data_IF_795262263228
#
_entry.id   IF_795262263228
#
_cell.length_a   1.000
_cell.length_b   1.000
_cell.length_c   1.000
_cell.angle_alpha   90.00
_cell.angle_beta   90.00
_cell.angle_gamma   90.00
#
_symmetry.space_group_name_H-M   'P 1'
#
loop_
_entity.id
_entity.type
_entity.pdbx_description
1 polymer ?
#
# COMPACT_ATOMS: atom_id res chain seq x y z
N UNK A 1 -27.65 3.80 -1.14
CA UNK A 1 -25.78 4.35 -1.61
C UNK A 1 -25.61 3.53 -3.45
N UNK A 2 -24.64 4.43 -3.80
CA UNK A 2 -24.19 3.90 -5.23
C UNK A 2 -23.13 2.75 -5.38
N UNK A 3 -23.02 1.91 -5.86
CA UNK A 3 -21.33 1.36 -5.80
C UNK A 3 -20.48 1.49 -6.80
N UNK A 4 -21.07 2.00 -7.76
CA UNK A 4 -20.02 2.89 -9.08
C UNK A 4 -20.23 4.31 -9.27
N UNK A 5 -18.99 5.00 -9.29
CA UNK A 5 -18.84 6.49 -9.90
C UNK A 5 -18.33 6.45 -10.82
N UNK A 6 -18.71 6.71 -12.14
CA UNK A 6 -17.99 6.38 -13.48
C UNK A 6 -17.25 7.46 -14.02
N UNK A 7 -17.34 8.71 -13.66
CA UNK A 7 -16.95 9.95 -13.85
C UNK A 7 -16.54 10.31 -15.16
N UNK A 8 -15.74 10.31 -16.08
CA UNK A 8 -15.32 9.76 -17.24
C UNK A 8 -14.26 8.73 -17.86
N UNK A 9 -14.90 7.81 -17.03
CA UNK A 9 -14.70 6.19 -17.29
C UNK A 9 -13.12 5.99 -17.73
N UNK A 10 -12.78 5.01 -18.42
CA UNK A 10 -11.30 4.65 -18.79
C UNK A 10 -11.46 4.59 -20.43
N UNK A 11 -11.15 5.89 -20.81
CA UNK A 11 -11.10 5.66 -22.57
C UNK A 11 -10.00 5.26 -23.33
N UNK A 12 -9.20 5.29 -22.42
CA UNK A 12 -7.34 4.58 -23.48
C UNK A 12 -7.32 3.00 -22.87
N UNK A 13 -7.92 2.76 -22.05
CA UNK A 13 -7.49 1.64 -22.21
C UNK A 13 -8.58 0.50 -22.84
N UNK A 14 -9.72 0.64 -22.42
CA UNK A 14 -10.98 0.07 -23.55
C UNK A 14 -10.68 0.72 -24.55
N UNK A 15 -9.59 1.74 -25.48
CA UNK A 15 -10.13 1.43 -26.55
C UNK A 15 -9.09 1.02 -27.23
N UNK A 16 -7.86 0.30 -26.14
CA UNK A 16 -6.34 -0.32 -26.56
C UNK A 16 -6.66 -1.55 -26.83
N UNK A 17 -7.94 -2.03 -25.05
CA UNK A 17 -8.66 -3.39 -25.19
C UNK A 17 -9.73 -3.62 -26.36
N UNK A 18 -10.44 -3.10 -26.93
CA UNK A 18 -10.96 -3.17 -28.27
C UNK A 18 -10.55 -3.21 -29.68
N UNK A 19 -9.30 -2.66 -30.03
CA UNK A 19 -8.21 -2.22 -30.92
C UNK A 19 -7.21 -4.22 -30.60
N UNK A 20 -7.37 -4.88 -29.74
CA UNK A 20 -6.42 -6.34 -30.09
C UNK A 20 -4.84 -5.80 -29.24
N UNK A 21 -4.93 -4.38 -28.58
CA UNK A 21 -3.48 -4.09 -28.32
C UNK A 21 -2.61 -5.01 -27.26
N UNK A 22 -1.53 -4.38 -27.06
CA UNK A 22 -1.28 -4.60 -25.42
C UNK A 22 -0.95 -4.02 -24.68
N UNK A 23 -2.27 -4.60 -23.25
CA UNK A 23 -2.59 -3.39 -22.68
C UNK A 23 -1.36 -4.03 -20.98
N UNK A 24 -1.30 -2.98 -20.21
CA UNK A 24 -0.47 -3.28 -19.48
C UNK A 24 -1.23 -3.01 -17.93
N UNK A 25 -1.91 -3.73 -17.02
CA UNK A 25 -2.94 -3.26 -15.96
C UNK A 25 -2.06 -3.14 -14.81
N UNK A 26 -1.63 -2.21 -13.89
CA UNK A 26 -1.49 -2.35 -12.68
C UNK A 26 -2.09 -2.24 -12.08
N UNK A 27 -1.81 -2.95 -10.37
CA UNK A 27 -2.82 -2.72 -9.39
C UNK A 27 -1.98 -2.75 -8.32
N UNK A 28 -2.45 -1.16 -7.64
CA UNK A 28 -1.22 -0.72 -6.49
C UNK A 28 -2.46 -0.68 -5.21
N UNK A 29 -1.61 -1.51 -4.31
CA UNK A 29 -2.72 -1.02 -2.98
C UNK A 29 -1.76 -1.80 -1.69
N UNK A 30 -2.76 -2.38 -1.15
CA UNK A 30 -2.44 -3.24 0.09
C UNK A 30 -2.32 -4.53 -0.10
N UNK A 31 -2.43 -5.25 1.00
CA UNK A 31 -2.97 -6.59 1.09
C UNK A 31 -4.05 -7.29 0.10
N UNK A 32 -5.10 -7.06 0.78
CA UNK A 32 -6.22 -7.33 -0.96
C UNK A 32 -5.91 -7.52 -2.09
N UNK A 33 -4.88 -6.29 -2.44
CA UNK A 33 -4.76 -6.12 -3.93
C UNK A 33 -3.11 -6.96 -4.42
N UNK A 34 -2.40 -7.50 -3.14
CA UNK A 34 -0.90 -8.45 -2.82
C UNK A 34 -1.77 -9.96 -3.25
N UNK A 35 -2.87 -10.50 -2.50
CA UNK A 35 -3.66 -11.75 -2.93
C UNK A 35 -3.66 -11.73 -3.96
N UNK A 36 -3.83 -13.40 -4.75
CA UNK A 36 -4.37 -14.20 -6.01
C UNK A 36 -5.76 -13.96 -5.89
N UNK A 37 -6.53 -12.57 -5.48
CA UNK A 37 -8.13 -12.74 -5.45
C UNK A 37 -8.45 -11.82 -6.49
N UNK A 38 -9.38 -10.95 -6.32
CA UNK A 38 -9.83 -9.88 -7.22
C UNK A 38 -8.88 -9.50 -8.50
N UNK A 39 -7.66 -9.22 -8.30
CA UNK A 39 -6.85 -8.61 -9.27
C UNK A 39 -6.86 -10.13 -10.56
N UNK A 40 -6.09 -11.09 -9.95
CA UNK A 40 -6.02 -11.86 -10.56
C UNK A 40 -7.35 -12.48 -11.63
N UNK A 41 -8.68 -12.29 -10.94
CA UNK A 41 -9.49 -12.94 -11.11
C UNK A 41 -10.11 -12.02 -12.01
N UNK A 42 -10.09 -10.04 -12.14
CA UNK A 42 -10.59 -9.35 -12.93
C UNK A 42 -9.34 -9.49 -14.48
N UNK A 43 -8.13 -9.50 -14.17
CA UNK A 43 -7.47 -9.96 -15.24
C UNK A 43 -7.65 -10.74 -15.93
N UNK A 44 -8.37 -12.36 -15.56
CA UNK A 44 -8.66 -13.01 -16.94
C UNK A 44 -10.17 -13.11 -16.81
N UNK A 45 -10.58 -12.11 -16.36
CA UNK A 45 -11.91 -11.73 -16.84
C UNK A 45 -11.94 -10.89 -18.08
N UNK A 46 -10.61 -10.43 -18.08
CA UNK A 46 -10.56 -9.19 -19.18
C UNK A 46 -9.79 -10.24 -20.29
N UNK A 47 -8.99 -10.50 -20.01
CA UNK A 47 -8.40 -11.98 -21.61
C UNK A 47 -9.74 -12.24 -21.92
N UNK A 48 -10.97 -12.89 -21.02
CA UNK A 48 -11.73 -13.87 -21.55
C UNK A 48 -12.85 -12.70 -22.34
N UNK A 49 -12.70 -11.67 -22.25
CA UNK A 49 -13.34 -10.25 -22.86
C UNK A 49 -12.75 -10.05 -23.86
N UNK A 50 -11.34 -9.98 -24.46
CA UNK A 50 -10.37 -8.92 -25.00
C UNK A 50 -9.49 -10.49 -25.38
N UNK A 51 -10.27 -11.66 -26.29
CA UNK A 51 -8.90 -12.26 -26.53
C UNK A 51 -7.62 -11.90 -27.71
N UNK A 52 -8.05 -11.01 -28.25
CA UNK A 52 -7.29 -10.84 -29.06
C UNK A 52 -5.43 -9.47 -28.75
N UNK A 53 -6.25 -9.03 -27.44
CA UNK A 53 -5.32 -8.05 -26.50
C UNK A 53 -4.19 -8.80 -26.01
N UNK A 54 -3.08 -8.63 -26.16
CA UNK A 54 -1.85 -8.76 -24.67
C UNK A 54 -2.22 -8.19 -23.52
N UNK A 55 -3.22 -8.51 -22.83
CA UNK A 55 -3.18 -7.95 -21.35
C UNK A 55 -1.97 -8.98 -20.37
N UNK A 56 -1.40 -7.83 -20.01
CA UNK A 56 -0.05 -7.99 -19.03
C UNK A 56 -0.71 -7.63 -16.83
N UNK A 57 -1.17 -8.65 -16.60
CA UNK A 57 -0.59 -7.80 -15.05
C UNK A 57 0.11 -7.82 -14.06
N UNK A 58 0.37 -6.40 -13.69
CA UNK A 58 1.39 -6.52 -12.82
C UNK A 58 0.54 -6.40 -11.50
N UNK A 59 1.64 -7.01 -10.52
CA UNK A 59 1.22 -6.91 -8.82
C UNK A 59 1.72 -5.79 -8.17
N UNK A 60 1.27 -4.72 -8.09
CA UNK A 60 1.63 -4.14 -6.81
C UNK A 60 1.74 -3.80 -5.59
N UNK A 61 0.80 -4.63 -5.70
CA UNK A 61 0.23 -4.53 -4.03
C UNK A 61 1.16 -5.11 -2.75
N UNK A 62 0.94 -4.43 -1.86
CA UNK A 62 2.06 -4.97 -0.70
C UNK A 62 1.67 -4.70 1.16
N UNK A 63 1.89 -5.91 1.47
CA UNK A 63 1.03 -5.81 2.98
C UNK A 63 0.85 -5.48 3.58
N UNK A 64 0.28 -4.66 4.60
CA UNK A 64 0.03 -3.50 5.45
C UNK A 64 0.62 -2.21 5.22
N UNK A 65 0.78 -1.87 3.73
CA UNK A 65 1.04 -0.63 3.27
C UNK A 65 -0.45 0.66 2.57
N UNK A 66 0.18 1.85 3.56
CA UNK A 66 -0.79 3.03 2.91
C UNK A 66 -0.45 3.42 1.88
N UNK A 67 -0.76 4.54 1.47
CA UNK A 67 -0.90 5.73 -0.23
C UNK A 67 0.38 6.69 0.51
N UNK A 68 0.79 6.29 1.62
CA UNK A 68 2.27 7.18 1.88
C UNK A 68 3.22 6.72 1.63
N UNK A 69 3.22 5.39 1.50
CA UNK A 69 4.31 4.12 0.95
C UNK A 69 4.05 4.60 -0.17
N UNK A 70 3.41 4.24 -0.61
CA UNK A 70 2.73 4.06 -1.95
C UNK A 70 2.97 5.47 -3.24
N UNK A 71 3.05 6.42 -2.64
CA UNK A 71 3.52 7.79 -3.49
C UNK A 71 5.17 7.50 -3.12
N UNK A 72 5.80 6.74 -2.49
CA UNK A 72 7.20 7.12 -2.62
C UNK A 72 7.30 5.93 -3.40
N UNK A 73 6.70 4.73 -4.11
CA UNK A 73 7.06 3.41 -4.26
C UNK A 73 6.49 3.51 -6.07
N UNK A 74 6.18 4.22 -6.13
CA UNK A 74 5.17 4.50 -7.78
C UNK A 74 5.71 4.28 -8.75
N UNK A 75 7.13 4.70 -8.71
CA UNK A 75 7.88 4.94 -10.28
C UNK A 75 8.11 3.63 -9.97
N UNK A 76 8.71 2.59 -8.96
CA UNK A 76 9.22 1.37 -8.95
C UNK A 76 8.30 0.75 -9.21
N UNK A 77 7.40 0.51 -8.53
CA UNK A 77 6.46 -0.62 -8.58
C UNK A 77 5.03 -0.50 -9.70
N UNK A 78 5.01 0.46 -10.53
CA UNK A 78 4.17 1.01 -11.36
C UNK A 78 4.87 1.45 -12.60
N UNK A 79 5.10 2.57 -12.49
CA UNK A 79 5.73 3.56 -13.32
C UNK A 79 6.35 2.96 -14.46
N UNK A 80 7.50 2.15 -13.90
CA UNK A 80 8.57 2.12 -15.14
C UNK A 80 8.11 0.64 -15.78
N UNK A 81 7.18 -0.26 -15.44
CA UNK A 81 6.09 -0.72 -16.33
C UNK A 81 5.34 -0.35 -17.15
N UNK A 82 4.94 0.89 -17.59
CA UNK A 82 3.97 1.73 -18.35
C UNK A 82 2.62 1.37 -18.48
N UNK A 83 2.00 1.45 -17.69
CA UNK A 83 0.44 0.87 -17.45
C UNK A 83 -0.06 1.74 -17.85
N UNK A 84 -1.31 1.44 -18.79
CA UNK A 84 -2.48 1.57 -19.72
C UNK A 84 -3.46 2.02 -18.53
N UNK A 85 -3.41 0.82 -17.50
CA UNK A 85 -4.66 1.00 -16.18
C UNK A 85 -4.29 0.97 -15.20
N UNK A 86 -4.16 1.82 -13.85
CA UNK A 86 -3.54 1.54 -12.91
C UNK A 86 -4.59 1.63 -11.70
N UNK A 87 -5.29 0.67 -11.14
CA UNK A 87 -5.97 0.28 -9.95
C UNK A 87 -5.63 0.91 -8.45
N UNK A 88 -6.11 1.36 -7.96
CA UNK A 88 -5.83 2.57 -6.96
C UNK A 88 -6.54 2.08 -5.60
N UNK A 89 -5.93 1.09 -4.88
CA UNK A 89 -6.75 0.61 -3.67
C UNK A 89 -6.44 0.77 -2.30
N UNK A 90 -6.35 1.67 -1.46
CA UNK A 90 -5.81 2.07 0.03
C UNK A 90 -6.55 2.40 1.05
N UNK A 91 -7.88 2.40 1.29
CA UNK A 91 -8.87 2.68 1.84
C UNK A 91 -8.81 1.85 3.09
N UNK A 92 -8.43 0.29 2.73
CA UNK A 92 -8.47 -0.10 4.17
C UNK A 92 -7.01 -0.19 4.77
N UNK A 93 -6.12 0.41 4.31
CA UNK A 93 -4.35 0.40 4.67
C UNK A 93 -4.49 2.06 5.71
N UNK A 94 -5.37 3.20 4.93
CA UNK A 94 -4.87 4.33 5.06
C UNK A 94 -5.41 5.01 6.94
N UNK A 95 -6.44 4.33 7.45
CA UNK A 95 -7.41 4.41 8.67
C UNK A 95 -8.33 5.39 8.14
N UNK A 96 -8.40 6.35 6.88
CA UNK A 96 -9.09 7.72 7.11
C UNK A 96 -8.93 8.98 7.85
N UNK A 97 -7.34 8.81 7.84
CA UNK A 97 -6.90 10.12 7.75
C UNK A 97 -6.64 11.28 7.22
N UNK A 98 -6.83 12.23 7.42
CA UNK A 98 -7.33 13.61 6.30
C UNK A 98 -5.79 13.73 5.38
N UNK A 99 -4.70 13.74 6.09
CA UNK A 99 -3.54 13.40 5.16
C UNK A 99 -3.12 12.14 3.99
N UNK A 100 -4.59 11.42 4.38
CA UNK A 100 -4.58 10.04 3.23
C UNK A 100 -5.03 11.18 1.75
N UNK A 101 -5.83 12.35 2.10
CA UNK A 101 -6.03 13.04 0.49
C UNK A 101 -4.54 13.57 0.03
N UNK A 102 -4.06 13.79 0.06
CA UNK A 102 -2.88 14.83 -0.22
C UNK A 102 -2.06 13.41 -0.66
N UNK A 103 -1.58 12.52 -0.09
CA UNK A 103 -1.17 11.20 -0.93
C UNK A 103 -1.75 10.62 -1.87
N UNK A 104 -3.43 10.58 -1.43
CA UNK A 104 -4.03 9.48 -3.02
C UNK A 104 -4.05 10.63 -4.01
N UNK A 105 -4.26 12.32 -3.90
CA UNK A 105 -3.49 13.16 -4.51
C UNK A 105 -2.18 12.96 -5.42
N UNK A 106 -1.20 12.91 -4.70
CA UNK A 106 -0.12 13.08 -5.03
C UNK A 106 0.37 11.88 -5.48
N UNK A 107 -0.66 10.30 -5.63
CA UNK A 107 0.01 8.93 -6.67
C UNK A 107 -0.63 9.29 -7.63
N UNK A 108 -1.91 9.99 -7.77
CA UNK A 108 -2.42 10.59 -9.18
C UNK A 108 -1.99 11.38 -10.40
N UNK A 109 -1.07 12.48 -9.21
CA UNK A 109 -0.23 13.52 -9.87
C UNK A 109 0.78 13.07 -10.05
N UNK A 110 1.33 12.15 -9.62
CA UNK A 110 2.33 11.31 -10.37
C UNK A 110 2.47 10.70 -11.63
N UNK A 111 1.11 9.86 -11.10
CA UNK A 111 0.67 8.63 -12.44
C UNK A 111 0.58 10.34 -13.90
N UNK A 112 0.29 11.63 -13.65
CA UNK A 112 -0.81 12.46 -15.13
C UNK A 112 0.35 13.17 -15.10
N UNK A 113 1.84 13.08 -14.51
CA UNK A 113 2.83 13.79 -15.00
C UNK A 113 3.86 12.74 -15.64
N UNK A 114 3.68 11.53 -15.34
CA UNK A 114 4.12 10.44 -16.24
C UNK A 114 3.46 10.33 -17.67
N UNK A 115 2.26 9.97 -17.30
CA UNK A 115 1.38 10.21 -18.69
C UNK A 115 -0.05 10.62 -18.80
N UNK A 116 -0.69 12.04 -19.21
CA UNK A 116 -1.89 11.94 -19.49
C UNK A 116 -2.82 10.85 -19.86
N UNK A 117 -1.86 9.49 -20.55
CA UNK A 117 -3.15 8.70 -21.36
C UNK A 117 -3.25 7.44 -20.32
N UNK A 118 -2.79 7.35 -19.14
CA UNK A 118 -2.51 6.31 -18.33
C UNK A 118 -4.24 6.88 -17.57
N UNK A 119 -5.27 5.58 -17.81
CA UNK A 119 -6.23 5.46 -17.07
C UNK A 119 -5.80 5.08 -15.74
N UNK A 120 -6.97 5.89 -14.78
CA UNK A 120 -6.59 5.17 -13.10
C UNK A 120 -8.16 4.73 -12.61
N UNK A 121 -8.36 3.93 -11.68
CA UNK A 121 -9.62 2.99 -11.57
C UNK A 121 -9.56 3.17 -10.05
N UNK A 122 -10.16 3.96 -9.13
CA UNK A 122 -10.38 4.00 -7.57
C UNK A 122 -11.25 2.46 -7.32
N UNK A 123 -10.61 1.51 -5.99
CA UNK A 123 -11.46 0.41 -5.84
C UNK A 123 -11.39 0.86 -4.38
N UNK A 124 -12.33 0.36 -3.48
CA UNK A 124 -12.61 0.47 -2.30
C UNK A 124 -12.80 -0.64 -1.96
N UNK A 125 -11.89 -1.10 -0.74
CA UNK A 125 -12.28 -2.09 -0.07
C UNK A 125 -12.95 -2.03 1.33
N UNK A 126 -13.28 -2.97 2.38
CA UNK A 126 -13.91 -2.89 3.18
C UNK A 126 -13.19 -3.46 4.61
N UNK A 127 -13.27 -3.46 5.68
CA UNK A 127 -13.52 -4.38 6.76
C UNK A 127 -14.70 -4.25 7.26
N UNK A 128 -14.93 -5.35 8.68
CA UNK A 128 -15.84 -6.00 9.44
C UNK A 128 -16.49 -4.52 9.80
N UNK A 129 -15.47 -3.48 10.62
CA UNK A 129 -15.82 -2.38 11.11
C UNK A 129 -16.89 -1.48 10.14
N UNK A 130 -16.52 -1.68 8.97
CA UNK A 130 -17.00 -0.81 8.03
C UNK A 130 -18.51 -0.92 7.40
N UNK A 131 -18.86 -2.21 8.35
CA UNK A 131 -20.33 -2.95 7.34
C UNK A 131 -21.36 -2.43 7.88
N UNK A 132 -21.45 -2.01 9.44
CA UNK A 132 -22.61 -0.89 10.15
C UNK A 132 -23.04 0.00 9.16
N UNK A 133 -21.48 0.89 9.01
CA UNK A 133 -21.70 2.09 8.15
C UNK A 133 -22.36 1.57 6.62
N UNK A 134 -22.00 0.86 5.84
CA UNK A 134 -22.47 0.62 4.73
C UNK A 134 -24.43 0.26 4.80
N UNK A 135 -24.14 -0.39 5.84
CA UNK A 135 -25.97 -0.49 6.12
C UNK A 135 -26.61 0.64 6.39
N UNK A 136 -26.16 1.26 7.57
CA UNK A 136 -26.90 2.90 7.73
C UNK A 136 -26.78 3.91 6.49
N UNK A 137 -26.17 3.58 5.47
CA UNK A 137 -26.41 4.28 4.32
C UNK A 137 -24.77 5.34 3.79
N UNK A 138 -23.98 5.16 5.06
CA UNK A 138 -22.90 5.54 5.20
C UNK A 138 -21.38 4.72 4.43
N UNK A 139 -20.45 6.11 3.44
CA UNK A 139 -19.44 5.44 2.86
C UNK A 139 -18.80 5.88 4.36
N UNK A 140 -16.97 4.74 3.99
CA UNK A 140 -15.99 4.86 4.54
C UNK A 140 -15.52 6.36 4.53
N UNK A 141 -15.09 6.51 5.45
CA UNK A 141 -14.62 8.27 6.22
C UNK A 141 -13.20 8.35 4.68
N UNK A 142 -12.55 7.39 4.71
CA UNK A 142 -10.97 7.28 3.37
C UNK A 142 -12.15 6.93 2.37
N UNK A 143 -12.68 6.63 1.98
CA UNK A 143 -13.35 6.86 0.65
C UNK A 143 -13.86 8.25 0.30
N UNK A 144 -14.44 8.80 1.32
CA UNK A 144 -15.00 10.00 0.80
C UNK A 144 -13.89 10.71 0.28
N UNK A 145 -12.94 10.49 1.36
CA UNK A 145 -11.85 11.51 1.06
C UNK A 145 -10.88 11.13 -0.27
N UNK A 146 -11.15 10.26 -1.03
CA UNK A 146 -10.48 9.97 -2.48
C UNK A 146 -11.47 9.80 -3.00
N UNK A 147 -12.89 10.14 -3.12
CA UNK A 147 -13.89 9.98 -3.72
C UNK A 147 -13.94 12.03 -4.48
N UNK A 148 -13.19 13.07 -3.19
CA UNK A 148 -12.81 14.71 -3.27
C UNK A 148 -11.86 13.98 -4.72
N UNK A 149 -10.94 13.56 -4.37
CA UNK A 149 -9.77 13.28 -5.29
C UNK A 149 -10.14 13.04 -6.61
N UNK A 150 -11.15 11.72 -6.98
CA UNK A 150 -11.72 11.58 -7.80
C UNK A 150 -12.68 12.33 -8.65
N UNK A 151 -13.38 13.34 -7.94
CA UNK A 151 -14.41 13.97 -8.80
C UNK A 151 -13.38 15.00 -9.46
N UNK A 152 -12.38 15.83 -8.52
CA UNK A 152 -11.29 16.77 -9.35
C UNK A 152 -10.30 16.51 -10.37
N UNK A 153 -10.16 15.06 -10.64
CA UNK A 153 -9.76 14.44 -11.56
C UNK A 153 -10.41 13.62 -12.30
N UNK A 154 -11.39 13.62 -12.32
CA UNK A 154 -13.00 12.57 -13.32
C UNK A 154 -12.69 11.33 -13.26
N UNK A 155 -11.93 10.45 -11.94
CA UNK A 155 -11.57 9.36 -12.07
C UNK A 155 -12.74 8.77 -11.85
N UNK A 156 -13.02 7.64 -12.29
CA UNK A 156 -13.98 6.56 -12.09
C UNK A 156 -13.35 6.07 -10.69
N UNK A 157 -14.28 5.47 -9.58
CA UNK A 157 -14.08 4.83 -8.31
C UNK A 157 -15.50 3.70 -8.58
N UNK A 158 -15.24 2.34 -7.21
CA UNK A 158 -16.20 1.58 -7.54
C UNK A 158 -16.05 0.85 -5.79
N UNK A 159 -16.81 0.94 -5.54
CA UNK A 159 -17.55 0.69 -3.60
C UNK A 159 -17.31 -0.54 -3.66
N UNK A 160 -16.97 -1.53 -3.05
CA UNK A 160 -16.77 -3.25 -3.00
C UNK A 160 -18.05 -3.50 -2.11
N UNK A 161 -17.56 -2.56 -1.11
CA UNK A 161 -18.17 -2.84 0.27
C UNK A 161 -20.17 -2.52 -0.06
N UNK A 162 -20.66 -1.92 -0.79
CA UNK A 162 -21.66 -1.94 -1.04
C UNK A 162 -22.54 -3.32 -1.19
N UNK A 163 -22.03 -4.45 -2.34
CA UNK A 163 -22.43 -5.11 -2.14
C UNK A 163 -22.13 -6.50 -1.32
N UNK A 164 -21.05 -6.40 -0.52
CA UNK A 164 -20.47 -7.31 0.40
C UNK A 164 -21.66 -6.67 1.61
N UNK A 165 -22.05 -5.78 2.05
CA UNK A 165 -22.69 -5.39 2.90
C UNK A 165 -24.55 -5.54 2.72
N UNK A 166 -24.72 -5.64 1.35
CA UNK A 166 -26.16 -5.77 1.32
C UNK A 166 -26.24 -7.69 1.54
N UNK A 167 -25.08 -8.19 1.00
CA UNK A 167 -25.35 -9.84 1.02
C UNK A 167 -25.23 -10.58 2.73
N UNK A 168 -24.95 -9.40 3.55
CA UNK A 168 -25.18 -9.55 5.15
C UNK A 168 -26.28 -9.28 5.48
N UNK A 169 -26.65 -8.18 5.27
CA UNK A 169 -28.19 -7.77 5.61
C UNK A 169 -29.33 -8.32 4.71
N UNK A 170 -28.80 -9.37 3.47
CA UNK A 170 -29.84 -10.05 2.92
C UNK A 170 -29.92 -11.74 3.69
N UNK A 171 -28.19 -11.84 4.56
CA UNK A 171 -28.53 -12.93 5.28
C UNK A 171 -27.68 -14.43 4.65
N UNK A 172 -27.44 -14.04 3.32
CA UNK A 172 -26.50 -14.66 2.61
C UNK A 172 -24.98 -14.44 2.60
N UNK A 173 -24.71 -13.89 3.43
CA UNK A 173 -23.11 -13.54 4.02
C UNK A 173 -22.97 -13.49 5.49
N UNK A 174 -21.86 -14.14 5.35
CA UNK A 174 -21.14 -14.17 7.50
C UNK A 174 -20.13 -13.48 7.05
N UNK A 175 -19.64 -12.24 7.48
CA UNK A 175 -18.41 -11.02 7.27
C UNK A 175 -17.32 -12.13 8.00
N UNK A 176 -17.50 -12.56 9.13
CA UNK A 176 -16.23 -13.16 9.77
C UNK A 176 -16.28 -14.31 10.19
N UNK A 177 -15.79 -15.37 9.77
CA UNK A 177 -16.10 -16.52 10.14
C UNK A 177 -15.61 -16.81 12.28
N UNK A 178 -16.57 -17.06 13.19
CA UNK A 178 -16.41 -16.76 14.96
C UNK A 178 -16.60 -15.18 15.12
N UNK A 179 -16.73 -14.37 14.52
CA UNK A 179 -16.76 -13.01 14.69
C UNK A 179 -17.78 -12.84 16.13
N UNK A 180 -17.90 -11.68 16.08
CA UNK A 180 -18.67 -11.20 17.70
C UNK A 180 -20.11 -10.92 17.12
N UNK A 181 -20.78 -11.25 16.42
CA UNK A 181 -22.03 -11.42 15.75
C UNK A 181 -22.15 -12.81 15.85
N UNK A 182 -23.38 -13.55 16.57
CA UNK A 182 -23.94 -14.75 16.70
C UNK A 182 -23.82 -15.85 15.95
N UNK A 183 -22.94 -16.25 16.31
CA UNK A 183 -22.69 -17.61 15.52
C UNK A 183 -23.68 -18.72 15.27
N UNK A 184 -23.80 -17.86 14.08
CA UNK A 184 -25.54 -18.80 13.10
C UNK A 184 -24.82 -19.08 12.37
N UNK A 185 -24.79 -20.13 12.16
CA UNK A 185 -24.41 -21.37 10.57
C UNK A 185 -25.56 -20.85 10.02
N UNK A 186 -25.03 -19.86 8.44
CA UNK A 186 -26.79 -19.96 7.99
C UNK A 186 -26.41 -20.90 6.68
N UNK A 187 -27.68 -21.65 6.83
CA UNK A 187 -27.11 -22.87 5.56
C UNK A 187 -26.89 -22.26 4.35
N UNK A 188 -25.65 -22.16 3.60
CA UNK A 188 -25.48 -21.80 1.83
C UNK A 188 -25.16 -20.33 2.03
N UNK A 189 -24.80 -19.79 3.49
CA UNK A 189 -24.18 -18.14 4.03
C UNK A 189 -22.44 -18.73 2.98
N UNK A 190 -22.28 -17.20 2.30
CA UNK A 190 -20.69 -17.10 1.52
C UNK A 190 -20.22 -16.67 3.25
N UNK A 191 -18.92 -17.28 3.93
CA UNK A 191 -18.12 -17.06 4.64
C UNK A 191 -16.63 -15.57 3.92
N UNK A 192 -17.00 -14.33 4.18
CA UNK A 192 -16.39 -13.33 3.29
C UNK A 192 -14.98 -13.54 3.88
N UNK A 193 -14.85 -13.53 5.52
CA UNK A 193 -12.80 -13.60 6.19
C UNK A 193 -12.97 -14.15 7.35
N UNK A 194 -11.60 -14.82 7.58
CA UNK A 194 -11.45 -15.46 8.88
C UNK A 194 -10.96 -14.33 9.94
N UNK A 195 -10.49 -13.12 9.59
CA UNK A 195 -10.07 -11.85 10.42
C UNK A 195 -10.14 -10.52 10.16
N UNK A 196 -11.79 -10.59 9.97
CA UNK A 196 -12.25 -9.24 9.97
C UNK A 196 -11.45 -8.20 8.45
N UNK A 197 -11.06 -9.01 8.01
CA UNK A 197 -10.13 -8.05 7.44
C UNK A 197 -10.07 -8.42 5.46
N UNK A 198 -9.24 -9.79 5.69
CA UNK A 198 -9.04 -10.01 4.66
C UNK A 198 -10.52 -11.21 3.44
N UNK A 199 -10.51 -10.86 2.14
CA UNK A 199 -11.58 -11.84 2.19
C UNK A 199 -10.73 -13.37 1.76
N UNK A 200 -11.70 -14.67 1.85
CA UNK A 200 -11.15 -15.64 1.36
C UNK A 200 -11.23 -15.69 0.10
N UNK A 201 -10.40 -15.96 -0.38
CA UNK A 201 -10.20 -16.92 -1.90
C UNK A 201 -10.80 -18.42 -2.45
N UNK A 202 -11.47 -18.92 -3.24
CA UNK A 202 -12.16 -17.53 -4.20
C UNK A 202 -13.32 -16.41 -3.73
N UNK A 203 -13.94 -17.25 -2.43
CA UNK A 203 -15.59 -16.98 -2.00
C UNK A 203 -15.78 -15.07 -2.21
N UNK A 204 -15.01 -14.94 -1.45
CA UNK A 204 -15.10 -13.22 -0.81
C UNK A 204 -14.54 -12.79 -2.12
N UNK A 205 -13.45 -12.73 -2.59
CA UNK A 205 -12.82 -12.36 -3.97
C UNK A 205 -13.65 -12.52 -4.65
N UNK A 206 -14.41 -13.26 -5.14
CA UNK A 206 -15.52 -13.37 -6.39
C UNK A 206 -16.68 -12.12 -6.25
N UNK A 207 -17.09 -11.91 -5.25
CA UNK A 207 -18.28 -10.85 -4.87
C UNK A 207 -17.34 -9.33 -5.42
N UNK A 208 -15.94 -9.23 -4.95
CA UNK A 208 -15.20 -8.14 -5.27
C UNK A 208 -15.04 -8.09 -6.42
N UNK A 209 -14.53 -9.02 -7.87
CA UNK A 209 -14.50 -9.78 -9.12
C UNK A 209 -16.06 -8.98 -9.63
N UNK A 210 -16.84 -9.51 -8.91
CA UNK A 210 -18.66 -9.65 -9.71
C UNK A 210 -18.90 -8.09 -9.86
N UNK A 211 -18.33 -7.25 -8.41
CA UNK A 211 -18.28 -5.85 -8.66
C UNK A 211 -18.00 -5.17 -9.54
N UNK A 212 -16.43 -5.36 -9.72
CA UNK A 212 -15.50 -4.73 -10.46
C UNK A 212 -16.12 -5.28 -11.82
N UNK A 213 -16.03 -6.02 -12.48
CA UNK A 213 -16.36 -7.01 -13.66
C UNK A 213 -17.68 -6.17 -13.99
N UNK A 214 -18.83 -6.28 -13.53
CA UNK A 214 -20.48 -5.10 -13.98
C UNK A 214 -20.08 -3.87 -14.15
N UNK A 215 -18.90 -3.66 -13.25
CA UNK A 215 -18.63 -1.98 -12.78
C UNK A 215 -17.89 -1.72 -14.69
N UNK A 216 -17.16 -2.25 -14.61
CA UNK A 216 -16.39 -1.81 -16.11
C UNK A 216 -17.24 -2.29 -17.36
N UNK A 217 -18.30 -2.80 -17.42
CA UNK A 217 -19.16 -3.08 -18.57
C UNK A 217 -19.95 -1.73 -18.39
N UNK A 218 -20.48 -1.66 -17.27
CA UNK A 218 -21.13 0.27 -17.14
C UNK A 218 -20.61 1.35 -17.71
N UNK A 219 -19.12 0.89 -16.95
CA UNK A 219 -18.38 2.35 -17.71
C UNK A 219 -17.76 2.04 -19.18
N UNK A 220 -17.62 0.86 -19.35
CA UNK A 220 -17.46 0.70 -21.27
C UNK A 220 -18.31 1.56 -22.49
N UNK A 221 -19.87 1.19 -21.80
CA UNK A 221 -21.30 1.47 -22.46
C UNK A 221 -20.88 2.74 -22.10
N UNK A 222 -20.20 3.61 -21.85
CA UNK A 222 -20.20 5.66 -21.69
C UNK A 222 -19.31 5.71 -22.28
N UNK A 223 -18.24 5.28 -23.08
CA UNK A 223 -17.45 5.60 -23.83
C UNK A 223 -18.42 6.16 -25.22
N UNK A 224 -17.78 7.67 -25.47
CA UNK A 224 -18.40 8.35 -26.52
C UNK A 224 -17.32 8.73 -27.62
N UNK A 225 -16.98 8.47 -28.52
CA UNK A 225 -15.68 9.22 -29.13
C UNK A 225 -14.70 7.71 -29.77
N UNK A 226 -13.95 8.19 -31.00
CA UNK A 226 -12.84 7.06 -31.19
C UNK A 226 -12.06 8.34 -31.08
N UNK A 227 -10.87 7.46 -30.42
CA UNK A 227 -9.15 8.01 -30.17
C UNK A 227 -8.75 8.13 -29.23
N UNK A 228 -7.26 8.35 -28.23
CA UNK A 228 -7.10 8.48 -27.15
C UNK A 228 -7.41 9.82 -26.35
N UNK A 229 -7.98 9.66 -25.03
CA UNK A 229 -8.21 11.06 -24.26
C UNK A 229 -6.46 11.91 -23.35
N UNK A 230 -6.36 12.70 -23.63
CA UNK A 230 -5.67 12.87 -22.43
C UNK A 230 -6.41 13.48 -20.85
N UNK A 231 -6.16 13.10 -20.00
CA UNK A 231 -6.51 13.44 -18.80
C UNK A 231 -6.40 14.32 -18.73
N UNK A 232 -7.10 15.56 -17.30
CA UNK A 232 -6.71 16.58 -17.16
C UNK A 232 -5.55 16.59 -16.04
N UNK A 233 -5.09 16.86 -15.81
CA UNK A 233 -3.94 17.31 -14.79
C UNK A 233 -3.77 18.75 -14.48
N UNK A 234 -4.96 19.70 -13.84
CA UNK A 234 -4.65 21.08 -13.33
C UNK A 234 -3.41 21.75 -12.62
N UNK A 235 -2.91 22.46 -13.11
CA UNK A 235 -1.77 23.13 -12.60
C UNK A 235 -1.95 23.17 -11.10
N UNK A 236 -3.21 23.94 -10.41
CA UNK A 236 -3.26 23.84 -8.60
C UNK A 236 -3.54 22.43 -8.53
N UNK A 237 -2.83 21.86 -7.51
CA UNK A 237 -3.43 20.74 -6.54
C UNK A 237 -4.98 20.74 -5.87
N UNK A 238 -5.87 19.95 -5.84
CA UNK A 238 -7.08 19.93 -4.71
C UNK A 238 -6.34 20.18 -3.39
N UNK A 239 -5.46 19.46 -3.04
CA UNK A 239 -4.91 20.12 -1.29
C UNK A 239 -3.77 20.92 -1.80
N UNK A 240 -3.79 22.45 -1.06
CA UNK A 240 -2.28 22.92 -1.53
C UNK A 240 -1.54 22.70 -1.15
N UNK A 241 -0.90 23.20 -1.75
CA UNK A 241 0.99 22.91 -1.73
C UNK A 241 1.17 21.23 -0.76
N UNK A 242 0.76 20.21 -1.52
CA UNK A 242 0.74 19.08 -1.49
C UNK A 242 1.90 18.32 -2.04
N UNK A 243 2.59 18.29 -1.13
CA UNK A 243 4.65 17.70 -0.79
C UNK A 243 4.35 16.20 -1.53
N UNK A 244 3.46 15.33 -1.33
CA UNK A 244 3.75 13.65 -1.60
C UNK A 244 3.17 13.79 -3.30
N UNK A 245 3.26 14.22 -3.96
CA UNK A 245 3.58 14.43 -5.56
C UNK A 245 5.00 14.26 -5.84
N UNK A 246 5.73 13.93 -5.14
CA UNK A 246 7.71 14.28 -4.98
C UNK A 246 8.16 13.48 -3.86
N UNK A 247 7.24 12.52 -3.80
CA UNK A 247 7.43 11.65 -2.79
C UNK A 247 8.41 10.58 -4.08
N UNK A 248 9.52 9.84 -3.51
CA UNK A 248 10.10 8.81 -4.07
C UNK A 248 10.89 7.90 -2.89
N UNK A 249 11.18 6.63 -3.72
CA UNK A 249 11.97 5.53 -2.93
C UNK A 249 13.41 5.25 -3.82
N UNK A 250 14.34 5.68 -2.80
CA UNK A 250 15.59 5.91 -3.52
C UNK A 250 16.93 4.50 -2.92
N UNK A 251 17.50 4.41 -3.14
CA UNK A 251 18.82 3.55 -2.86
C UNK A 251 19.77 3.79 -1.75
N UNK A 252 20.13 3.39 -0.63
CA UNK A 252 21.15 4.10 0.10
C UNK A 252 22.29 4.36 -0.58
N UNK A 253 22.71 3.47 -1.26
CA UNK A 253 23.85 3.92 -2.44
C UNK A 253 24.26 5.07 -2.89
N UNK A 254 25.00 5.82 -2.47
CA UNK A 254 24.29 7.17 -3.48
C UNK A 254 23.70 7.91 -2.69
N UNK A 255 23.29 8.09 -1.86
CA UNK A 255 22.40 8.96 -0.90
C UNK A 255 22.86 8.71 0.65
N UNK A 256 23.12 7.65 1.04
CA UNK A 256 24.03 7.51 2.82
C UNK A 256 25.48 7.28 2.59
N UNK A 257 25.51 8.02 3.55
CA UNK A 257 27.23 7.36 4.28
C UNK A 257 27.26 6.34 5.39
N UNK A 258 27.23 5.55 5.18
CA UNK A 258 27.62 4.22 5.84
C UNK A 258 29.06 4.20 6.46
N UNK A 259 28.70 3.37 8.35
CA UNK A 259 29.58 3.16 8.92
C UNK A 259 30.51 2.10 8.31
N UNK A 260 31.80 1.60 8.98
CA UNK A 260 32.24 0.09 8.50
C UNK A 260 31.53 -1.23 8.84
N UNK A 261 30.73 -1.26 9.85
CA UNK A 261 29.77 -2.19 10.27
C UNK A 261 28.45 -2.64 9.14
N UNK A 262 28.46 -1.74 8.63
CA UNK A 262 27.44 -1.95 7.51
C UNK A 262 27.74 -3.37 5.80
N UNK A 263 26.55 -3.99 5.83
CA UNK A 263 27.09 -4.72 4.36
C UNK A 263 26.00 -4.51 3.76
N UNK A 264 26.46 -4.69 2.41
CA UNK A 264 25.00 -4.93 1.36
C UNK A 264 24.85 -6.69 0.91
N UNK A 265 24.17 -6.88 1.47
CA UNK A 265 23.48 -8.60 1.14
C UNK A 265 22.74 -8.64 -0.22
N UNK A 266 22.94 -9.47 -1.02
CA UNK A 266 22.14 -9.99 -2.01
C UNK A 266 21.32 -11.41 -1.61
N UNK A 267 20.21 -11.83 -2.64
CA UNK A 267 19.57 -13.18 -2.56
C UNK A 267 20.53 -14.44 -2.43
N UNK A 268 22.07 -14.18 -3.21
CA UNK A 268 22.83 -15.26 -2.81
C UNK A 268 23.75 -15.64 -1.45
N UNK A 269 23.70 -14.28 -0.58
CA UNK A 269 24.75 -14.13 0.17
C UNK A 269 23.38 -14.38 1.88
N UNK A 270 22.18 -14.02 1.52
CA UNK A 270 21.17 -14.39 2.92
C UNK A 270 20.12 -14.89 2.24
N UNK A 271 19.60 -15.69 3.08
CA UNK A 271 18.05 -15.88 3.14
C UNK A 271 17.25 -15.35 3.17
N UNK A 272 17.31 -13.62 4.08
CA UNK A 272 16.00 -12.85 3.95
C UNK A 272 16.46 -12.10 2.96
N UNK A 273 17.15 -11.66 2.32
CA UNK A 273 17.50 -10.96 0.94
C UNK A 273 16.70 -11.87 0.28
N UNK A 274 16.95 -13.16 0.07
CA UNK A 274 16.36 -14.01 -1.15
C UNK A 274 14.77 -14.00 -0.50
N UNK A 275 14.49 -13.77 0.26
CA UNK A 275 12.88 -13.94 0.85
C UNK A 275 11.98 -12.33 0.50
N UNK A 276 12.69 -11.69 0.77
CA UNK A 276 12.22 -10.27 0.03
C UNK A 276 12.84 -9.72 -0.70
N UNK A 277 13.57 -10.17 -2.39
CA UNK A 277 14.14 -10.71 -3.35
C UNK A 277 13.47 -9.83 -4.24
N UNK A 278 11.94 -10.40 -4.52
CA UNK A 278 10.54 -9.52 -4.68
C UNK A 278 9.85 -7.98 -4.90
N UNK A 279 10.88 -7.47 -3.57
CA UNK A 279 10.50 -6.10 -2.79
C UNK A 279 11.99 -5.32 -2.95
N UNK A 280 13.32 -5.97 -2.63
CA UNK A 280 14.42 -5.10 -2.50
C UNK A 280 15.35 -5.77 -3.92
N UNK A 281 16.44 -5.35 -4.27
CA UNK A 281 17.33 -6.40 -4.54
C UNK A 281 18.24 -6.86 -4.02
N UNK A 282 18.61 -6.34 -2.26
CA UNK A 282 19.19 -6.65 -1.74
C UNK A 282 19.44 -6.26 -0.73
N UNK A 283 19.65 -6.14 0.64
CA UNK A 283 19.16 -5.31 1.82
C UNK A 283 21.03 -5.24 2.84
N UNK A 284 20.85 -3.97 3.04
CA UNK A 284 22.15 -3.56 3.79
C UNK A 284 21.60 -3.51 4.93
N UNK A 285 22.45 -4.49 5.41
CA UNK A 285 22.76 -5.24 7.12
C UNK A 285 23.98 -4.55 8.18
N UNK A 286 23.34 -4.06 9.35
CA UNK A 286 24.02 -3.93 10.24
C UNK A 286 24.01 -4.35 11.73
N UNK A 287 25.03 -4.80 12.85
CA UNK A 287 24.50 -5.47 14.12
C UNK A 287 25.32 -5.00 15.03
N UNK A 288 26.47 -4.23 15.24
CA UNK A 288 26.75 -3.75 15.87
C UNK A 288 25.98 -2.58 16.68
N UNK A 289 25.89 -2.64 17.84
CA UNK A 289 25.34 -1.22 18.17
C UNK A 289 26.83 0.40 18.21
N UNK A 290 25.87 1.37 18.07
CA UNK A 290 27.19 2.64 17.22
C UNK A 290 27.36 2.62 15.71
N UNK A 291 27.25 1.67 14.80
CA UNK A 291 26.72 1.52 13.36
C UNK A 291 25.94 2.49 12.93
N UNK A 292 26.33 3.15 12.21
CA UNK A 292 24.97 4.44 11.81
C UNK A 292 25.57 4.52 10.28
N UNK A 293 24.72 5.44 9.44
CA UNK A 293 24.37 5.96 8.83
C UNK A 293 23.53 7.39 8.44
N UNK A 294 24.02 8.25 7.47
CA UNK A 294 23.97 9.61 7.60
C UNK A 294 23.37 9.88 6.11
N UNK A 295 22.56 10.59 5.88
CA UNK A 295 21.55 11.04 4.78
C UNK A 295 21.35 12.57 4.60
N UNK A 296 22.28 13.09 3.62
CA UNK A 296 21.97 14.64 3.38
C UNK A 296 20.50 14.74 2.29
N UNK A 297 19.67 14.91 2.41
CA UNK A 297 18.39 15.35 1.37
C UNK A 297 17.55 16.93 1.72
N UNK A 298 17.15 17.40 0.27
CA UNK A 298 16.17 18.58 0.52
C UNK A 298 14.79 17.90 -0.07
N UNK A 299 14.13 18.28 1.51
CA UNK A 299 12.48 18.20 1.71
C UNK A 299 11.76 18.25 2.31
N UNK A 300 10.63 17.51 2.85
CA UNK A 300 9.80 17.87 4.24
C UNK A 300 10.06 16.21 5.04
N UNK A 301 10.18 15.32 4.14
CA UNK A 301 9.92 14.21 4.96
C UNK A 301 11.31 13.26 4.38
N UNK A 302 11.69 12.29 5.44
CA UNK A 302 12.74 11.05 5.14
C UNK A 302 12.24 9.78 6.15
N UNK A 303 12.21 8.53 5.13
CA UNK A 303 12.08 7.52 6.44
C UNK A 303 12.58 6.19 5.47
N UNK A 304 12.34 5.30 6.57
CA UNK A 304 13.02 4.35 5.93
C UNK A 304 12.15 3.19 5.58
N UNK A 305 12.42 1.89 4.69
CA UNK A 305 12.02 0.97 4.18
C UNK A 305 12.64 -0.18 4.54
N UNK A 306 12.28 -1.02 5.15
CA UNK A 306 13.34 -2.46 5.99
C UNK A 306 12.50 -3.35 6.18
N UNK A 307 13.14 -4.51 6.49
CA UNK A 307 12.26 -5.45 6.88
C UNK A 307 12.57 -5.58 8.42
N UNK A 308 11.72 -5.53 9.52
CA UNK A 308 11.59 -5.81 10.91
C UNK A 308 11.42 -7.61 11.03
N UNK A 309 11.81 -8.22 11.96
CA UNK A 309 11.88 -9.50 12.47
C UNK A 309 12.14 -9.47 13.80
N UNK A 310 12.31 -10.50 14.95
CA UNK A 310 12.87 -11.08 16.27
C UNK A 310 14.11 -10.28 16.49
N UNK A 311 15.07 -9.95 15.31
CA UNK A 311 15.93 -9.60 16.37
C UNK A 311 16.32 -7.74 15.41
N UNK A 312 15.13 -7.15 15.47
CA UNK A 312 15.12 -5.88 15.08
C UNK A 312 15.72 -4.98 16.13
N UNK A 313 16.60 -4.23 16.05
CA UNK A 313 17.47 -3.30 16.77
C UNK A 313 16.06 -1.63 17.20
N UNK A 314 16.81 -0.93 17.86
CA UNK A 314 16.15 0.70 17.68
C UNK A 314 17.48 1.70 16.87
N UNK A 315 16.88 2.70 16.42
CA UNK A 315 17.79 3.75 16.12
C UNK A 315 17.37 4.41 17.22
N UNK A 316 18.94 5.17 17.35
CA UNK A 316 19.31 6.53 17.65
C UNK A 316 18.98 7.76 16.64
N UNK A 317 18.26 8.35 16.27
CA UNK A 317 17.88 9.13 15.26
C UNK A 317 18.53 10.95 15.61
N UNK A 318 19.45 11.33 15.05
CA UNK A 318 19.79 13.10 14.93
C UNK A 318 19.84 13.57 13.63
N UNK A 319 18.74 14.83 13.82
CA UNK A 319 18.13 15.79 12.82
C UNK A 319 18.81 16.95 12.95
N UNK A 320 19.82 17.24 11.68
CA UNK A 320 20.54 18.87 12.26
C UNK A 320 21.02 19.30 12.85
N UNK A 321 21.87 18.25 13.81
CA UNK A 321 22.38 18.07 15.19
C UNK A 321 21.83 18.44 16.01
N UNK A 322 20.43 18.43 16.27
CA UNK A 322 19.67 18.66 17.02
C UNK A 322 19.13 17.45 18.32
N UNK A 323 18.60 17.58 19.10
CA UNK A 323 18.65 16.47 19.98
C UNK A 323 18.14 15.06 19.58
N UNK A 324 18.62 13.96 20.00
CA UNK A 324 18.36 12.62 19.39
C UNK A 324 17.05 12.34 19.94
N UNK A 325 15.96 11.38 19.04
CA UNK A 325 15.50 10.60 19.01
C UNK A 325 15.08 9.45 19.06
N UNK A 326 14.32 7.90 19.71
CA UNK A 326 14.54 7.16 19.61
C UNK A 326 13.44 6.70 18.19
N UNK A 327 13.65 5.54 17.68
CA UNK A 327 12.81 4.73 16.22
C UNK A 327 13.10 3.47 16.33
N UNK A 328 12.19 2.70 17.62
CA UNK A 328 12.39 1.58 17.08
C UNK A 328 11.57 0.56 15.74
N UNK A 329 12.63 -0.28 15.57
CA UNK A 329 12.30 -1.36 14.02
C UNK A 329 11.85 -2.51 14.80
N UNK A 330 11.69 -2.83 15.75
CA UNK A 330 10.88 -3.54 16.34
C UNK A 330 9.44 -3.05 16.64
N UNK A 331 8.36 -4.00 16.35
CA UNK A 331 6.87 -3.85 16.57
C UNK A 331 6.14 -4.72 17.07
N UNK A 332 5.07 -4.62 17.64
CA UNK A 332 3.88 -5.60 17.78
C UNK A 332 4.02 -6.94 16.77
N UNK A 333 4.16 -6.56 15.53
CA UNK A 333 4.12 -7.76 14.65
C UNK A 333 5.47 -8.45 13.99
N UNK A 334 6.51 -8.37 14.95
CA UNK A 334 7.87 -8.47 14.44
C UNK A 334 7.91 -10.21 15.07
N UNK A 335 7.33 -10.81 15.45
CA UNK A 335 7.25 -12.71 16.15
C UNK A 335 8.14 -13.47 14.72
N UNK A 336 7.78 -12.86 13.19
CA UNK A 336 8.53 -13.43 12.35
C UNK A 336 9.35 -12.45 11.48
N UNK A 337 9.80 -12.14 10.43
CA UNK A 337 10.20 -11.22 9.45
C UNK A 337 9.01 -10.89 8.72
N UNK A 338 8.75 -9.64 8.35
CA UNK A 338 7.92 -9.02 7.39
C UNK A 338 8.73 -6.84 7.28
N UNK A 339 7.99 -7.06 5.79
CA UNK A 339 8.17 -5.22 5.40
C UNK A 339 7.42 -4.91 6.38
N UNK A 340 8.33 -3.49 6.44
CA UNK A 340 8.00 -2.42 7.33
C UNK A 340 8.33 -1.34 7.26
N UNK A 341 7.70 -0.12 7.06
CA UNK A 341 8.69 1.04 6.89
C UNK A 341 8.12 2.07 8.33
N UNK A 342 8.78 3.61 8.20
CA UNK A 342 8.18 4.62 8.74
C UNK A 342 8.98 5.64 8.27
N UNK A 343 7.89 7.17 8.34
CA UNK A 343 8.53 8.63 7.98
C UNK A 343 9.10 9.13 9.39
N UNK A 344 10.24 9.75 9.61
CA UNK A 344 10.14 10.86 10.82
C UNK A 344 9.43 11.84 10.68
N UNK A 345 9.41 12.47 11.85
CA UNK A 345 8.42 13.75 11.86
C UNK A 345 8.36 14.47 11.03
N UNK A 346 7.35 15.12 10.17
CA UNK A 346 7.57 16.06 9.29
C UNK A 346 8.71 17.43 9.81
N UNK A 347 9.75 17.62 8.47
CA UNK A 347 10.28 18.89 8.50
C UNK A 347 9.76 20.15 7.30
N UNK A 348 10.49 21.44 8.03
CA UNK A 348 10.16 22.40 7.25
C UNK A 348 10.64 21.93 5.62
N UNK A 349 10.45 22.19 4.64
CA UNK A 349 10.70 22.09 3.44
C UNK A 349 12.23 22.50 3.46
N UNK A 350 13.39 22.13 3.41
CA UNK A 350 14.81 22.59 3.02
C UNK A 350 15.31 21.47 3.17
N UNK A 351 17.08 21.60 2.88
CA UNK A 351 17.96 20.77 3.33
C UNK A 351 18.37 20.59 4.69
N UNK A 352 18.34 18.97 4.67
CA UNK A 352 18.32 18.27 6.22
C UNK A 352 19.80 17.37 6.05
N UNK A 353 20.44 17.32 7.37
CA UNK A 353 21.47 16.04 7.65
C UNK A 353 20.86 15.37 8.74
N UNK A 354 20.53 14.18 8.35
CA UNK A 354 19.51 13.11 8.99
C UNK A 354 20.56 12.10 9.95
N UNK A 355 21.06 12.05 11.21
CA UNK A 355 22.13 10.50 11.32
C UNK A 355 20.99 9.63 11.51
N UNK A 356 21.28 8.40 11.81
CA UNK A 356 20.59 7.19 12.33
C UNK A 356 21.75 5.84 12.57
N UNK A 357 21.69 6.01 14.31
CA UNK A 357 22.66 5.06 14.74
C UNK A 357 21.85 4.27 15.22
N UNK A 358 22.42 2.60 15.48
CA UNK A 358 21.84 1.73 16.15
C UNK A 358 22.48 1.58 17.50
N UNK A 359 21.52 2.10 18.04
CA UNK A 359 21.30 2.18 20.28
C UNK A 359 22.01 1.35 20.72
N UNK A 360 22.75 1.67 21.83
CA UNK A 360 22.95 0.96 22.90
C UNK A 360 22.46 -0.21 23.42
N UNK A 361 20.86 0.20 23.87
CA UNK A 361 20.17 -0.48 24.64
C UNK A 361 18.90 -1.02 23.59
N UNK A 362 18.62 -2.18 23.94
CA UNK A 362 17.80 -2.92 23.31
C UNK A 362 15.88 -2.45 23.65
N UNK A 363 15.45 -3.23 22.51
CA UNK A 363 14.01 -2.93 22.95
C UNK A 363 13.27 -3.73 23.74
N UNK A 364 12.97 -3.69 25.09
CA UNK A 364 12.31 -5.07 25.69
C UNK A 364 10.73 -5.47 24.63
N UNK A 365 11.32 -6.71 24.11
CA UNK A 365 10.33 -7.24 23.17
C UNK A 365 9.31 -7.87 23.80
N UNK A 366 9.26 -8.30 24.80
CA UNK A 366 7.90 -8.90 25.49
C UNK A 366 7.50 -8.08 25.93
N UNK A 367 7.50 -7.26 26.79
CA UNK A 367 7.10 -5.81 27.06
C UNK A 367 6.06 -5.59 25.96
N UNK A 368 6.83 -4.87 24.56
CA UNK A 368 5.89 -4.81 23.32
C UNK A 368 4.69 -5.67 23.24
N UNK A 369 4.80 -6.80 23.10
CA UNK A 369 4.04 -8.00 23.46
C UNK A 369 2.95 -8.37 24.25
N UNK A 370 3.67 -7.57 25.30
CA UNK A 370 2.44 -7.81 26.33
C UNK A 370 1.51 -6.68 26.34
N UNK A 371 2.25 -5.31 26.00
CA UNK A 371 1.03 -4.19 25.95
C UNK A 371 0.36 -4.21 24.84
N UNK A 372 0.22 -5.18 23.99
CA UNK A 372 -1.28 -5.45 22.78
C UNK A 372 -1.69 -6.63 23.25
N UNK A 373 -1.22 -7.72 24.39
CA UNK A 373 -2.09 -8.65 24.64
C UNK A 373 -2.03 -10.01 23.83
N UNK A 374 -0.61 -10.06 23.08
CA UNK A 374 -0.53 -10.99 21.96
C UNK A 374 0.51 -12.04 22.35
N UNK A 375 -0.49 -13.05 23.61
CA UNK A 375 0.19 -14.06 24.00
C UNK A 375 0.77 -15.02 23.37
N UNK A 376 0.37 -15.18 21.91
CA UNK A 376 1.18 -16.15 21.00
C UNK A 376 2.80 -16.09 21.31
N UNK A 377 2.91 -14.83 20.45
CA UNK A 377 4.21 -13.91 20.12
C UNK A 377 5.11 -13.91 21.44
N UNK A 378 3.99 -13.29 22.79
CA UNK A 378 4.97 -13.71 24.30
C UNK A 378 5.37 -14.91 24.27
N UNK A 379 4.90 -16.18 24.21
CA UNK A 379 5.49 -17.80 23.87
C UNK A 379 6.50 -17.69 23.24
N UNK A 380 6.59 -17.10 21.92
CA UNK A 380 7.72 -17.64 20.85
C UNK A 380 8.97 -17.07 21.29
N UNK A 381 8.65 -15.61 21.88
CA UNK A 381 10.04 -14.98 22.88
C UNK A 381 10.64 -15.76 23.91
N UNK A 382 9.49 -16.53 24.64
CA UNK A 382 10.28 -17.44 25.85
C UNK A 382 10.51 -18.47 25.68
N UNK A 383 10.29 -19.35 24.09
CA UNK A 383 10.85 -20.38 23.51
C UNK A 383 12.33 -19.95 22.69
N UNK A 384 12.61 -18.55 22.07
CA UNK A 384 13.51 -18.39 21.21
C UNK A 384 13.79 -16.93 21.23
N UNK A 385 15.07 -17.15 22.87
CA UNK A 385 15.82 -15.71 23.69
C UNK A 385 16.16 -14.83 22.61
N UNK A 386 17.31 -16.11 22.18
CA UNK A 386 18.70 -15.56 21.70
C UNK A 386 18.02 -14.94 19.96
N UNK A 387 17.16 -15.51 19.60
CA UNK A 387 16.65 -14.62 18.20
C UNK A 387 16.30 -13.46 18.41
N UNK A 388 15.39 -12.63 19.91
CA UNK A 388 15.23 -11.60 20.41
C UNK A 388 16.09 -10.72 21.09
N UNK A 389 16.89 -11.32 21.52
CA UNK A 389 18.19 -10.35 22.06
C UNK A 389 19.26 -9.83 20.97
N UNK A 390 18.61 -9.25 20.05
CA UNK A 390 19.40 -8.63 18.96
C UNK A 390 18.83 -7.29 18.70
N UNK A 391 20.45 -6.48 18.05
CA UNK A 391 19.81 -5.09 17.83
C UNK A 391 20.21 -5.37 15.94
N UNK A 392 19.43 -6.02 15.19
CA UNK A 392 19.97 -5.68 13.72
C UNK A 392 19.05 -4.75 13.08
N UNK A 393 19.38 -4.28 12.51
CA UNK A 393 18.84 -3.32 11.24
C UNK A 393 19.22 -4.03 9.75
N UNK A 394 18.15 -4.06 9.14
CA UNK A 394 17.82 -4.90 8.17
C UNK A 394 17.53 -3.53 6.81
N UNK A 395 18.00 -2.60 6.13
CA UNK A 395 17.15 -1.66 5.55
C UNK A 395 17.40 -1.78 3.69
N UNK A 396 16.53 -1.54 2.97
CA UNK A 396 16.09 -2.01 1.92
C UNK A 396 15.96 -0.17 1.24
N UNK A 397 15.45 0.21 1.24
CA UNK A 397 15.61 1.55 0.60
C UNK A 397 15.07 3.14 1.93
N UNK A 398 15.54 4.66 1.24
CA UNK A 398 15.43 5.69 1.78
C UNK A 398 13.76 5.73 1.07
N UNK A 399 13.36 6.83 2.06
CA UNK A 399 11.70 7.17 1.65
C UNK A 399 12.56 8.50 1.83
N UNK A 400 11.88 9.28 0.69
CA UNK A 400 11.97 10.88 0.79
C UNK A 400 10.53 11.50 -0.07
N UNK A 401 10.36 12.96 0.67
CA UNK A 401 9.26 13.79 -0.30
C UNK A 401 9.92 15.02 -0.40
N UNK A 402 10.16 14.82 -1.28
CA UNK A 402 10.82 16.66 -2.00
C UNK A 402 10.45 17.48 -2.76
N UNK A 403 9.96 18.17 -2.47
CA UNK A 403 8.79 19.44 -3.22
C UNK A 403 9.97 20.62 -3.74
N UNK A 404 9.53 21.31 -4.62
CA UNK A 404 10.24 21.86 -4.77
C UNK A 404 10.00 23.21 -4.02
N UNK A 405 11.17 24.33 -4.36
CA UNK A 405 11.36 24.97 -2.91
C UNK A 405 10.85 26.35 -3.70
#
# INVERSE_FOLDING_TARGET
MQELFPRRGLPNVIQKLENGETVTIAYFGGSNTRSAGYRVMTAEWLREQYPEADIRAVNAGIDGTGSDLGCARLETDVLRHQPDLVFVEFVGNDGGVPESKARIEGIVRQIRKRSRFIDILFVYTLKERDVAGFQSGEYQKGALMQEEVADYYGIPSIHLGVRVSQLVSEGKLIFTSGGSGADKSIPGAIVFTHDSIHPIIPEGHQIYTDTITRSLERIRKLQVGSGSVAHNLPQDPLVPSNPWEYAAMLPLEGHAVLSAGWSYMTADDFTLAREYHWLFPGLWRAVDPGEAFTVQFEGTHIGLFDIGGPDSGRLKVTVDGGEPFLVDRFTTYNDHNRNQYVYLPELPNGKHTVRFEIDHEKTDKAAVFEACGNERSREHVRQHPDWYDQTVIQLGKLLLVQPPQ
#
